data_IF_547636739725
#
_entry.id   IF_547636739725
#
_cell.length_a   1.000
_cell.length_b   1.000
_cell.length_c   1.000
_cell.angle_alpha   90.00
_cell.angle_beta   90.00
_cell.angle_gamma   90.00
#
_symmetry.space_group_name_H-M   'P 1'
#
loop_
_entity.id
_entity.type
_entity.pdbx_description
1 polymer ?
#
# COMPACT_ATOMS: atom_id res chain seq x y z
N UNK A 1 -2.40 12.18 -3.97
CA UNK A 1 -2.13 12.20 -2.26
C UNK A 1 -0.76 12.60 -2.08
N UNK A 2 -0.39 13.74 -1.13
CA UNK A 2 1.45 13.92 -1.25
C UNK A 2 1.97 12.83 -0.05
N UNK A 3 3.35 12.98 -0.26
CA UNK A 3 4.34 12.08 0.47
C UNK A 3 3.77 12.14 1.57
N UNK A 4 3.52 13.26 2.41
CA UNK A 4 2.86 13.76 4.06
C UNK A 4 1.32 13.49 4.15
N UNK A 5 0.82 13.41 3.22
CA UNK A 5 -0.49 13.15 3.64
C UNK A 5 -0.98 11.37 3.10
N UNK A 6 0.00 11.22 2.88
CA UNK A 6 -0.03 9.45 2.76
C UNK A 6 0.63 8.82 3.94
N UNK A 7 1.55 9.79 4.62
CA UNK A 7 2.36 9.63 6.01
C UNK A 7 1.32 9.68 6.94
N UNK A 8 0.45 10.50 6.86
CA UNK A 8 -0.61 11.07 7.85
C UNK A 8 -1.47 9.68 7.90
N UNK A 9 -1.72 9.25 6.71
CA UNK A 9 -2.97 8.27 6.66
C UNK A 9 -2.60 7.05 7.30
N UNK A 10 -1.12 6.45 6.64
CA UNK A 10 -1.10 4.99 6.76
C UNK A 10 -0.85 5.20 8.73
N UNK A 11 -0.40 6.39 9.50
CA UNK A 11 -0.07 6.21 10.82
C UNK A 11 -1.86 6.54 10.97
N UNK A 12 -2.44 6.84 10.63
CA UNK A 12 -4.37 6.67 11.01
C UNK A 12 -4.73 5.36 10.78
N UNK A 13 -4.29 4.73 9.91
CA UNK A 13 -4.68 3.56 9.70
C UNK A 13 -4.23 2.40 10.49
N UNK A 14 -3.13 2.65 11.40
CA UNK A 14 -2.38 2.00 11.92
C UNK A 14 -2.72 1.99 13.82
N UNK A 15 -3.46 3.66 13.64
CA UNK A 15 -4.11 3.38 14.94
C UNK A 15 -6.08 3.00 15.21
N UNK A 16 -6.34 2.51 13.80
CA UNK A 16 -7.78 1.93 13.59
C UNK A 16 -7.86 1.25 14.12
N UNK A 17 -9.81 0.67 13.82
CA UNK A 17 -10.09 -0.49 14.17
C UNK A 17 -10.06 -1.96 13.64
N UNK A 18 -9.85 -1.47 11.95
CA UNK A 18 -9.22 -2.33 11.20
C UNK A 18 -8.21 -2.56 10.92
N UNK A 19 -8.37 -3.88 10.48
CA UNK A 19 -6.70 -4.64 10.43
C UNK A 19 -5.93 -4.27 9.48
N UNK A 20 -5.02 -3.38 9.76
CA UNK A 20 -3.79 -2.34 9.06
C UNK A 20 -3.56 -2.91 7.58
N UNK A 21 -3.42 -4.29 7.46
CA UNK A 21 -3.40 -4.88 5.99
C UNK A 21 -4.54 -4.43 5.14
N UNK A 22 -5.49 -4.90 5.89
CA UNK A 22 -6.74 -4.97 4.44
C UNK A 22 -6.68 -2.99 4.39
N UNK A 23 -7.05 -2.18 5.27
CA UNK A 23 -7.03 -0.91 5.53
C UNK A 23 -5.76 -0.26 4.33
N UNK A 24 -4.57 -0.82 4.11
CA UNK A 24 -3.52 -0.25 3.11
C UNK A 24 -4.21 -1.11 1.76
N UNK A 25 -4.53 -2.19 2.35
CA UNK A 25 -4.92 -3.02 0.20
C UNK A 25 -5.94 -1.64 0.51
N UNK A 26 -7.39 -1.31 0.94
CA UNK A 26 -8.20 -0.43 0.32
C UNK A 26 -7.21 0.64 0.40
N UNK A 27 -6.48 1.11 0.45
CA UNK A 27 -5.65 2.70 0.39
C UNK A 27 -5.12 2.65 -1.05
N UNK A 28 -4.25 1.48 -0.98
CA UNK A 28 -3.49 1.24 -2.44
C UNK A 28 -4.25 1.05 -3.93
N UNK A 29 -5.46 0.23 -3.27
CA UNK A 29 -6.75 -0.09 -4.26
C UNK A 29 -7.04 1.63 -4.99
N UNK A 30 -7.06 2.42 -4.11
CA UNK A 30 -7.66 4.01 -4.58
C UNK A 30 -6.16 5.33 -4.96
N UNK A 31 -5.04 4.61 -4.99
CA UNK A 31 -4.08 5.26 -5.40
C UNK A 31 -3.74 4.95 -6.75
N UNK A 32 -2.87 6.14 -7.50
CA UNK A 32 -2.47 6.12 -8.60
C UNK A 32 -0.88 5.60 -8.36
N UNK A 33 -0.44 5.03 -9.78
CA UNK A 33 1.41 4.51 -9.55
C UNK A 33 1.95 5.50 -9.14
N UNK A 34 1.78 6.74 -9.31
CA UNK A 34 3.03 7.65 -8.38
C UNK A 34 3.30 7.44 -6.45
N UNK A 35 1.79 7.51 -6.49
CA UNK A 35 1.29 7.79 -4.70
C UNK A 35 1.06 6.55 -4.27
N UNK A 36 1.25 5.21 -4.66
CA UNK A 36 1.42 3.59 -4.89
C UNK A 36 3.30 3.46 -4.67
N UNK A 37 3.89 4.08 -4.72
CA UNK A 37 5.34 4.18 -4.93
C UNK A 37 5.33 4.54 -3.72
N UNK A 38 5.10 5.84 -3.21
CA UNK A 38 5.41 6.93 -2.30
C UNK A 38 5.07 6.28 -1.42
N UNK A 39 3.95 5.15 -1.07
CA UNK A 39 3.23 4.65 -0.56
C UNK A 39 4.46 3.37 0.60
N UNK A 40 4.72 2.53 -0.92
CA UNK A 40 5.42 1.66 -0.41
C UNK A 40 7.01 2.09 0.09
N UNK A 41 7.36 3.27 -0.15
CA UNK A 41 8.51 3.92 0.51
C UNK A 41 8.81 4.41 1.96
N UNK A 42 7.06 5.20 2.39
CA UNK A 42 6.98 5.04 3.69
C UNK A 42 6.89 4.32 3.94
N UNK A 43 5.86 3.21 3.56
CA UNK A 43 6.65 1.68 4.46
C UNK A 43 7.78 1.36 4.86
N UNK A 44 8.46 1.28 3.99
CA UNK A 44 9.86 0.93 4.03
C UNK A 44 11.15 1.84 5.14
N UNK A 45 10.24 2.54 5.11
CA UNK A 45 11.06 3.85 5.94
C UNK A 45 10.73 3.28 7.60
N UNK A 46 9.61 3.53 8.16
CA UNK A 46 8.46 3.34 9.00
C UNK A 46 9.02 1.88 9.24
N UNK A 47 9.17 0.67 8.51
CA UNK A 47 9.60 -0.82 8.83
C UNK A 47 10.85 -1.19 9.86
N UNK A 48 11.54 0.38 9.63
CA UNK A 48 12.99 -0.40 10.12
C UNK A 48 13.53 -1.62 9.91
N UNK A 49 12.98 -2.68 9.44
CA UNK A 49 13.14 -4.14 8.81
C UNK A 49 12.12 -5.14 9.25
N UNK A 50 10.89 -4.54 8.84
CA UNK A 50 9.95 -5.56 8.62
C UNK A 50 9.44 -5.49 6.95
N UNK A 51 10.71 -5.59 6.53
CA UNK A 51 10.63 -6.03 5.11
C UNK A 51 10.13 -7.39 4.64
N UNK A 52 10.52 -8.45 5.20
CA UNK A 52 10.50 -9.00 4.83
C UNK A 52 9.06 -9.62 5.32
N UNK A 53 8.53 -9.54 6.23
CA UNK A 53 6.90 -9.95 6.58
C UNK A 53 6.13 -9.43 5.70
N UNK A 54 6.02 -8.35 5.35
CA UNK A 54 4.96 -7.73 4.17
C UNK A 54 5.17 -7.60 3.24
N UNK A 55 6.44 -7.86 2.60
CA UNK A 55 7.05 -8.28 1.24
C UNK A 55 5.98 -9.70 1.05
N UNK A 56 6.40 -10.81 1.39
CA UNK A 56 6.14 -12.02 1.52
C UNK A 56 4.48 -11.89 1.42
N UNK A 57 4.11 -10.85 2.56
CA UNK A 57 2.42 -11.04 2.36
C UNK A 57 1.46 -10.67 1.46
N UNK A 58 2.79 -9.33 0.82
CA UNK A 58 2.04 -8.56 -0.90
C UNK A 58 2.38 -9.58 -1.91
N UNK A 59 3.81 -10.24 -1.96
CA UNK A 59 3.83 -11.37 -3.06
C UNK A 59 3.18 -12.56 -2.73
N UNK A 60 2.74 -13.07 -1.34
CA UNK A 60 1.95 -14.36 -1.10
C UNK A 60 0.78 -13.85 -2.23
N UNK A 61 0.14 -13.03 -2.02
CA UNK A 61 -0.78 -12.15 -2.50
C UNK A 61 -0.54 -11.78 -3.88
N UNK A 62 -0.06 -12.44 -4.66
CA UNK A 62 0.40 -12.60 -5.90
C UNK A 62 -0.74 -11.75 -7.27
N UNK A 63 -2.33 -11.92 -6.28
CA UNK A 63 -3.63 -11.68 -6.85
C UNK A 63 -3.32 -10.00 -6.98
N UNK A 64 -2.59 -9.59 -5.62
CA UNK A 64 -2.45 -7.75 -5.86
C UNK A 64 -1.88 -7.50 -6.48
N UNK A 65 -0.57 -7.76 -7.57
CA UNK A 65 -0.07 -7.29 -7.83
C UNK A 65 -0.54 -7.48 -9.41
N UNK A 66 -1.79 -8.69 -9.97
CA UNK A 66 -2.44 -9.00 -10.94
C UNK A 66 -3.54 -7.85 -10.80
N UNK A 67 -4.08 -7.23 -9.60
CA UNK A 67 -5.46 -6.33 -9.18
C UNK A 67 -4.46 -4.95 -9.59
N UNK A 68 -3.10 -4.94 -9.07
CA UNK A 68 -2.88 -3.70 -9.59
C UNK A 68 -2.41 -3.44 -11.38
N UNK A 69 -2.26 -4.37 -11.97
CA UNK A 69 -1.88 -4.53 -13.81
C UNK A 69 -3.28 -4.57 -14.22
N UNK A 70 -4.53 -4.68 -13.30
CA UNK A 70 -5.59 -5.09 -13.88
C UNK A 70 -6.24 -3.52 -14.16
N UNK A 71 -6.00 -2.86 -12.62
CA UNK A 71 -5.91 -1.33 -12.90
C UNK A 71 -5.53 -0.32 -13.41
N UNK A 72 -3.90 -0.76 -14.08
CA UNK A 72 -3.44 -0.18 -14.76
C UNK A 72 -3.94 0.14 -16.10
N UNK A 73 -4.42 -1.13 -16.53
CA UNK A 73 -4.66 -1.28 -18.05
C UNK A 73 -6.49 -1.01 -17.74
N UNK A 74 -6.62 0.56 -18.10
CA UNK A 74 -7.95 1.28 -18.75
C UNK A 74 -8.12 0.52 -19.72
N UNK A 75 -9.31 -0.49 -19.85
CA UNK A 75 -9.42 -0.76 -21.50
C UNK A 75 -10.36 0.47 -22.43
N UNK A 76 -9.52 0.72 -23.49
CA UNK A 76 -10.02 2.06 -24.34
C UNK A 76 -11.19 1.78 -24.83
#
# INVERSE_FOLDING_TARGET
MTRDELVVEVARLEGGERPFVEALTDLAGRLGEVERRLLQEILLERSGGLDYALEQRIEARGWLRRQWDAAGRRPR
#
